data_IF_637351341216
#
_entry.id   IF_637351341216
#
_cell.length_a   1.000
_cell.length_b   1.000
_cell.length_c   1.000
_cell.angle_alpha   90.00
_cell.angle_beta   90.00
_cell.angle_gamma   90.00
#
_symmetry.space_group_name_H-M   'P 1'
#
loop_
_entity.id
_entity.type
_entity.pdbx_description
1 polymer ?
#
# COMPACT_ATOMS: atom_id res chain seq x y z
N UNK A 1 28.20 -7.30 -13.56
CA UNK A 1 27.34 -6.34 -13.20
C UNK A 1 27.26 -5.12 -13.62
N UNK A 2 25.71 -5.09 -14.34
CA UNK A 2 25.63 -3.81 -15.36
C UNK A 2 25.39 -2.58 -14.95
N UNK A 3 25.92 -1.66 -15.76
CA UNK A 3 25.87 0.21 -15.38
C UNK A 3 24.54 0.53 -15.14
N UNK A 4 23.67 1.00 -13.67
CA UNK A 4 22.39 1.80 -13.91
C UNK A 4 22.44 2.61 -15.27
N UNK A 5 21.30 2.54 -15.91
CA UNK A 5 21.41 3.22 -17.23
C UNK A 5 20.59 4.81 -16.62
N UNK A 6 21.40 5.94 -17.34
CA UNK A 6 21.13 7.07 -16.89
C UNK A 6 20.12 7.05 -17.85
N UNK A 7 18.47 8.14 -16.92
CA UNK A 7 17.78 8.33 -17.15
C UNK A 7 17.45 9.37 -18.24
N UNK A 8 17.03 9.53 -19.64
CA UNK A 8 17.52 10.08 -20.18
C UNK A 8 16.13 11.23 -19.89
N UNK A 9 16.60 12.67 -20.74
CA UNK A 9 15.93 13.75 -19.59
C UNK A 9 14.06 13.69 -20.09
N UNK A 10 13.34 12.67 -21.03
CA UNK A 10 12.05 12.89 -21.26
C UNK A 10 11.41 11.38 -19.96
N UNK A 11 12.72 10.99 -19.56
CA UNK A 11 12.32 9.70 -18.32
C UNK A 11 12.09 10.09 -17.39
N UNK A 12 12.70 11.58 -16.93
CA UNK A 12 13.26 12.86 -15.96
C UNK A 12 11.61 13.50 -15.65
N UNK A 13 11.38 14.14 -17.02
CA UNK A 13 10.34 14.97 -17.10
C UNK A 13 9.00 14.18 -16.63
N UNK A 14 9.10 13.23 -16.81
CA UNK A 14 7.82 11.82 -16.88
C UNK A 14 7.15 11.76 -15.10
N UNK A 15 8.77 11.26 -14.72
CA UNK A 15 8.90 11.33 -13.59
C UNK A 15 8.56 12.63 -12.41
N UNK A 16 8.95 13.47 -12.54
CA UNK A 16 8.68 14.71 -11.80
C UNK A 16 7.18 14.92 -12.20
N UNK A 17 6.68 14.43 -13.36
CA UNK A 17 5.49 15.15 -13.80
C UNK A 17 4.40 14.36 -12.69
N UNK A 18 4.41 13.25 -12.60
CA UNK A 18 3.84 12.00 -11.70
C UNK A 18 4.19 12.43 -9.98
N UNK A 19 5.25 13.31 -9.87
CA UNK A 19 5.60 13.49 -8.34
C UNK A 19 5.12 15.09 -8.38
N UNK A 20 5.12 15.85 -9.42
CA UNK A 20 3.85 17.46 -9.60
C UNK A 20 2.29 16.81 -9.06
N UNK A 21 1.85 15.75 -9.62
CA UNK A 21 0.27 15.37 -9.46
C UNK A 21 -0.16 14.52 -7.87
N UNK A 22 1.23 13.88 -6.86
CA UNK A 22 1.47 13.44 -6.04
C UNK A 22 1.60 14.69 -4.94
N UNK A 23 2.33 15.72 -4.96
CA UNK A 23 2.58 16.55 -4.41
C UNK A 23 1.18 17.13 -4.09
N UNK A 24 0.31 17.53 -5.12
CA UNK A 24 -0.89 18.13 -4.85
C UNK A 24 -1.86 17.57 -3.85
N UNK A 25 -1.73 16.16 -3.76
CA UNK A 25 -2.75 15.17 -3.34
C UNK A 25 -2.46 15.76 -1.33
N UNK A 26 -4.10 15.35 -0.87
CA UNK A 26 -3.36 15.68 0.95
C UNK A 26 -2.61 14.45 1.73
N UNK A 27 -2.38 15.24 2.56
CA UNK A 27 -1.38 14.18 3.27
C UNK A 27 -1.44 12.72 3.53
N UNK A 28 -2.32 12.53 3.59
CA UNK A 28 -3.00 10.82 3.66
C UNK A 28 -2.99 10.17 2.59
N UNK A 29 -3.47 10.66 1.27
CA UNK A 29 -3.46 10.42 -0.22
C UNK A 29 -1.84 9.90 -0.39
N UNK A 30 -0.84 10.92 0.14
CA UNK A 30 0.56 10.70 -0.26
C UNK A 30 1.33 9.62 0.63
N UNK A 31 0.59 9.50 1.86
CA UNK A 31 1.02 8.88 2.96
C UNK A 31 0.73 6.95 2.49
N UNK A 32 -0.21 6.92 1.79
CA UNK A 32 -1.37 6.14 0.74
C UNK A 32 -0.20 5.26 -0.21
N UNK A 33 0.37 6.20 -1.06
CA UNK A 33 0.91 6.24 -2.51
C UNK A 33 2.49 5.40 -1.49
N UNK A 34 3.05 6.27 -1.09
CA UNK A 34 4.70 5.59 -0.52
C UNK A 34 4.36 4.37 0.22
N UNK A 35 3.48 4.08 1.20
CA UNK A 35 3.19 2.69 1.86
C UNK A 35 2.81 2.05 0.52
N UNK A 36 2.04 2.01 -0.32
CA UNK A 36 2.19 1.22 -1.41
C UNK A 36 3.40 0.77 -2.39
N UNK A 37 4.35 1.79 -2.31
CA UNK A 37 5.15 1.45 -2.75
C UNK A 37 6.28 1.09 -1.74
N UNK A 38 6.50 0.90 -0.41
CA UNK A 38 7.76 0.48 0.25
C UNK A 38 6.85 -0.61 1.60
N UNK A 39 5.97 -0.63 1.70
CA UNK A 39 5.76 -1.05 2.55
C UNK A 39 6.04 -2.53 3.32
N UNK A 40 6.97 -3.14 2.37
CA UNK A 40 7.46 -4.50 2.26
C UNK A 40 9.06 -4.16 2.86
N UNK A 41 9.73 -3.18 2.08
CA UNK A 41 10.78 -2.54 2.60
C UNK A 41 10.49 -2.07 4.03
N UNK A 42 9.54 -1.09 4.03
CA UNK A 42 9.39 -0.78 5.71
C UNK A 42 9.47 -1.39 7.28
N UNK A 43 9.41 -3.15 6.83
CA UNK A 43 9.13 -4.02 7.79
C UNK A 43 8.13 -3.08 9.05
N UNK A 44 8.13 -3.60 10.05
CA UNK A 44 7.13 -3.17 11.15
C UNK A 44 7.56 -1.29 11.21
N UNK A 45 8.57 -0.37 10.63
CA UNK A 45 8.36 0.43 10.80
C UNK A 45 7.09 1.78 9.85
N UNK A 46 6.43 0.99 9.33
CA UNK A 46 5.33 1.35 8.43
C UNK A 46 4.56 2.37 9.45
N UNK A 47 4.47 1.73 10.49
CA UNK A 47 3.53 2.64 12.15
C UNK A 47 4.19 3.94 12.10
N UNK A 48 5.38 3.80 12.49
CA UNK A 48 5.93 5.18 12.38
C UNK A 48 5.64 6.17 11.18
N UNK A 49 6.09 5.59 10.24
CA UNK A 49 5.25 6.30 8.94
C UNK A 49 3.56 7.27 9.10
N UNK A 50 2.92 6.40 9.62
CA UNK A 50 1.55 6.64 9.76
C UNK A 50 1.50 7.62 10.70
N UNK A 51 2.71 7.30 12.34
CA UNK A 51 2.81 8.73 13.45
C UNK A 51 3.36 9.68 12.17
N UNK A 52 4.38 9.36 12.06
CA UNK A 52 4.74 10.54 11.17
C UNK A 52 3.67 11.42 10.27
N UNK A 53 3.12 10.90 9.63
CA UNK A 53 1.87 11.60 9.05
C UNK A 53 1.03 12.40 9.85
N UNK A 54 0.95 11.88 11.19
CA UNK A 54 -0.16 12.47 12.31
C UNK A 54 0.58 13.50 12.65
N UNK A 55 1.79 13.75 13.09
CA UNK A 55 2.88 14.33 13.35
C UNK A 55 2.85 15.96 12.63
N UNK A 56 2.94 15.35 11.01
CA UNK A 56 3.29 16.44 9.80
C UNK A 56 2.14 17.30 9.82
N UNK A 57 0.58 16.52 9.91
CA UNK A 57 -0.80 17.28 9.73
C UNK A 57 -0.90 18.54 11.20
N UNK A 58 -0.48 17.55 11.94
CA UNK A 58 -0.53 18.55 13.57
C UNK A 58 0.51 19.99 13.23
N UNK A 59 1.59 19.78 12.73
CA UNK A 59 2.35 20.91 12.40
C UNK A 59 2.04 21.56 11.70
N UNK A 60 1.30 21.07 10.37
CA UNK A 60 0.83 22.53 9.60
C UNK A 60 -0.39 22.89 10.00
N UNK A 61 -1.25 22.18 10.79
CA UNK A 61 -2.18 23.33 11.68
C UNK A 61 -1.54 24.14 12.15
N UNK A 62 -0.55 23.69 13.07
CA UNK A 62 -0.01 24.61 14.15
C UNK A 62 0.79 25.81 13.26
N UNK A 63 1.32 25.68 12.39
CA UNK A 63 1.76 26.75 11.58
C UNK A 63 1.31 27.43 10.42
N UNK A 64 -0.13 27.22 10.39
CA UNK A 64 -1.33 27.79 9.66
C UNK A 64 -1.25 27.18 8.21
N UNK A 65 -0.51 26.21 7.69
CA UNK A 65 -0.16 26.28 6.55
C UNK A 65 -1.08 24.84 6.10
N UNK A 66 -1.94 24.61 4.54
CA UNK A 66 -2.24 23.77 4.16
C UNK A 66 -2.01 22.36 3.66
N UNK A 67 -0.86 22.66 3.06
CA UNK A 67 -0.49 20.93 2.48
C UNK A 67 0.72 20.91 3.02
N UNK A 68 2.10 21.90 2.15
CA UNK A 68 3.39 21.99 2.59
C UNK A 68 3.80 22.32 3.52
N UNK A 69 5.13 22.35 3.90
CA UNK A 69 6.19 23.33 4.15
C UNK A 69 6.90 23.65 3.40
N UNK A 70 7.43 25.05 3.86
CA UNK A 70 8.28 25.69 3.32
C UNK A 70 9.37 25.62 3.82
N UNK A 71 11.12 25.66 3.16
CA UNK A 71 12.05 25.33 3.67
C UNK A 71 12.73 25.64 5.16
N UNK A 72 12.25 26.63 5.82
CA UNK A 72 12.33 26.91 7.30
C UNK A 72 11.54 26.07 8.04
N UNK A 73 10.06 25.52 7.71
CA UNK A 73 9.32 24.76 8.16
C UNK A 73 10.01 23.39 8.27
N UNK A 74 10.26 23.06 7.23
CA UNK A 74 10.83 21.96 6.81
C UNK A 74 12.00 21.35 7.55
N UNK A 75 12.93 22.53 7.39
CA UNK A 75 13.58 22.05 8.35
C UNK A 75 14.05 22.26 9.97
N UNK A 76 13.18 22.60 10.45
CA UNK A 76 12.11 22.58 12.11
C UNK A 76 11.67 21.03 12.17
N UNK A 77 11.13 20.97 11.46
CA UNK A 77 10.79 19.70 11.06
C UNK A 77 11.06 18.40 10.94
N UNK A 78 12.13 18.56 10.26
CA UNK A 78 13.18 17.60 10.50
C UNK A 78 14.13 17.64 11.46
N UNK A 79 14.39 18.90 12.09
CA UNK A 79 15.06 18.58 14.08
C UNK A 79 14.29 17.72 14.77
N UNK A 80 12.54 17.87 15.05
CA UNK A 80 12.08 17.29 15.67
C UNK A 80 11.96 15.93 15.34
N UNK A 81 11.45 15.68 14.57
CA UNK A 81 10.95 14.42 13.48
C UNK A 81 11.91 13.60 13.03
N UNK A 82 13.13 14.09 12.55
CA UNK A 82 14.31 13.41 11.91
C UNK A 82 15.61 13.63 12.72
N UNK A 83 16.69 12.78 11.71
CA UNK A 83 17.66 13.01 12.28
C UNK A 83 18.66 14.24 12.37
N UNK A 84 19.69 14.35 13.72
CA UNK A 84 20.21 15.35 13.85
C UNK A 84 21.52 15.77 12.61
N UNK A 85 21.25 16.92 11.98
CA UNK A 85 22.09 17.53 10.51
C UNK A 85 22.70 18.70 10.97
N UNK A 86 23.85 18.87 11.04
CA UNK A 86 24.25 20.27 10.39
C UNK A 86 23.67 21.11 9.92
N UNK A 87 23.81 22.48 10.35
CA UNK A 87 22.84 23.50 9.14
C UNK A 87 23.26 23.51 7.68
N UNK A 88 24.65 23.35 7.12
CA UNK A 88 24.94 23.15 5.81
C UNK A 88 24.02 22.24 5.05
N UNK A 89 24.48 20.54 6.06
CA UNK A 89 23.60 19.31 5.27
C UNK A 89 22.35 19.41 5.55
N UNK A 90 21.44 19.94 6.45
CA UNK A 90 20.26 20.36 6.48
C UNK A 90 19.70 20.83 5.08
N UNK A 91 20.51 22.47 4.77
CA UNK A 91 19.85 23.18 3.62
C UNK A 91 20.23 22.04 2.55
N UNK A 92 21.60 21.62 2.09
CA UNK A 92 21.64 20.61 0.86
C UNK A 92 20.60 19.71 0.30
N UNK A 93 20.58 19.22 1.80
CA UNK A 93 19.59 17.97 1.63
C UNK A 93 17.84 18.45 1.26
N UNK A 94 17.25 19.42 1.82
CA UNK A 94 16.20 20.00 1.74
C UNK A 94 16.11 20.52 0.34
N UNK A 95 17.28 21.39 -0.40
CA UNK A 95 17.16 21.71 -2.07
C UNK A 95 17.35 20.60 -2.83
N UNK A 96 18.33 19.31 -2.46
CA UNK A 96 18.24 17.74 -3.12
C UNK A 96 16.76 17.22 -3.15
N UNK A 97 15.93 17.36 -2.61
CA UNK A 97 14.41 16.64 -2.14
C UNK A 97 13.69 17.43 -2.10
N UNK A 98 13.87 18.63 -2.90
CA UNK A 98 12.63 19.27 -3.16
C UNK A 98 12.64 19.33 -4.88
N UNK A 99 12.36 17.88 -5.14
CA UNK A 99 12.19 17.50 -6.26
C UNK A 99 11.50 17.97 -7.53
N UNK A 100 10.43 18.74 -7.23
CA UNK A 100 9.94 19.59 -8.43
C UNK A 100 10.24 21.27 -8.35
N UNK A 101 11.03 21.17 -7.36
CA UNK A 101 11.82 22.54 -7.33
C UNK A 101 10.74 24.33 -7.03
N UNK A 102 10.16 23.84 -6.06
CA UNK A 102 8.97 24.68 -5.78
C UNK A 102 8.98 25.56 -4.48
N UNK A 103 10.08 25.04 -3.78
CA UNK A 103 10.65 25.62 -2.55
C UNK A 103 9.98 25.40 -1.33
N UNK A 104 9.00 24.27 -1.65
CA UNK A 104 8.14 23.77 -0.87
C UNK A 104 8.57 22.30 -0.55
N UNK A 105 8.05 21.48 0.53
CA UNK A 105 8.52 20.41 1.01
C UNK A 105 7.30 19.48 1.29
N UNK A 106 6.94 18.86 0.55
CA UNK A 106 5.37 17.56 0.17
C UNK A 106 5.98 16.83 1.51
N UNK A 107 4.59 16.04 2.21
CA UNK A 107 5.09 15.00 2.61
C UNK A 107 6.14 13.92 2.60
N UNK A 108 5.40 13.55 1.16
CA UNK A 108 5.87 12.63 0.65
C UNK A 108 7.89 12.71 -0.02
N UNK A 109 8.00 13.96 -0.27
CA UNK A 109 9.55 14.69 -0.16
C UNK A 109 10.31 14.04 1.39
N UNK A 110 9.27 14.76 2.41
CA UNK A 110 10.25 14.45 3.12
C UNK A 110 9.96 12.77 3.47
N UNK A 111 9.38 12.26 3.16
CA UNK A 111 9.58 10.96 3.53
C UNK A 111 10.76 10.28 2.93
N UNK A 112 11.00 10.72 1.70
CA UNK A 112 11.72 10.27 0.63
C UNK A 112 13.29 10.84 1.52
N UNK A 113 13.29 11.63 2.04
CA UNK A 113 14.14 12.58 2.91
C UNK A 113 14.57 11.67 4.01
N UNK A 114 13.52 11.49 4.59
CA UNK A 114 13.44 10.28 6.22
C UNK A 114 13.87 8.94 6.19
N UNK A 115 13.32 8.21 5.11
CA UNK A 115 13.64 7.30 4.78
C UNK A 115 14.48 7.03 3.30
N UNK A 116 15.73 7.74 3.24
CA UNK A 116 16.68 7.67 1.86
C UNK A 116 17.54 6.65 1.79
N UNK A 117 17.97 5.83 2.91
CA UNK A 117 19.27 5.02 3.09
C UNK A 117 17.97 4.30 2.27
N UNK A 118 17.11 3.26 3.03
CA UNK A 118 15.98 2.62 2.99
C UNK A 118 15.39 2.75 1.47
N UNK A 119 15.12 3.37 0.48
CA UNK A 119 14.84 3.81 -0.90
C UNK A 119 15.92 3.29 -1.79
N UNK A 120 17.00 4.01 -1.30
CA UNK A 120 18.50 4.05 -2.39
C UNK A 120 18.85 2.63 -2.11
N UNK A 121 18.49 1.50 -0.73
CA UNK A 121 19.09 0.13 -1.06
C UNK A 121 18.08 -0.58 -1.94
N UNK A 122 16.63 -0.09 -1.89
CA UNK A 122 15.85 -1.10 -2.80
C UNK A 122 15.89 -1.06 -4.05
N UNK A 123 17.00 0.52 -4.64
CA UNK A 123 17.26 0.50 -5.58
C UNK A 123 18.06 0.16 -6.39
N UNK A 124 19.22 0.47 -5.60
CA UNK A 124 20.47 -0.63 -5.77
C UNK A 124 20.07 -2.06 -5.77
N UNK A 125 19.67 -2.53 -5.11
CA UNK A 125 19.49 -4.24 -4.94
C UNK A 125 18.40 -4.51 -6.25
N UNK A 126 17.41 -3.85 -6.66
CA UNK A 126 16.54 -4.23 -7.77
C UNK A 126 17.54 -3.65 -9.28
N UNK A 127 18.43 -3.13 -9.12
CA UNK A 127 19.30 -3.14 -10.10
C UNK A 127 20.67 -3.49 -10.07
N UNK A 128 20.50 -4.80 -9.15
CA UNK A 128 21.90 -5.61 -9.00
C UNK A 128 23.17 -4.73 -9.59
N UNK A 129 23.02 -4.00 -8.80
CA UNK A 129 24.28 -2.38 -8.84
C UNK A 129 24.85 -2.64 -7.26
N UNK A 130 26.19 -2.10 -7.10
CA UNK A 130 26.34 -1.66 -6.03
C UNK A 130 26.61 -0.44 -5.89
N UNK A 131 26.15 0.25 -4.50
CA UNK A 131 25.98 1.31 -4.60
C UNK A 131 27.13 2.37 -4.26
N UNK A 132 26.18 3.62 -5.70
CA UNK A 132 27.55 4.18 -5.93
C UNK A 132 27.76 5.89 -4.84
N UNK A 133 27.50 5.52 -4.07
CA UNK A 133 27.14 6.52 -2.85
C UNK A 133 27.34 5.97 -1.48
N UNK A 134 27.70 6.67 -0.54
CA UNK A 134 27.44 6.14 1.07
C UNK A 134 26.82 6.01 1.50
N UNK A 135 25.74 5.10 2.05
CA UNK A 135 24.91 4.56 2.20
C UNK A 135 24.77 4.70 4.56
N UNK A 136 25.79 4.86 5.03
CA UNK A 136 26.28 4.86 5.71
C UNK A 136 25.61 6.04 6.90
N UNK A 137 25.88 6.36 8.17
CA UNK A 137 25.09 7.07 8.81
C UNK A 137 23.94 7.62 8.63
N UNK A 138 22.52 6.78 8.36
CA UNK A 138 21.64 7.17 7.97
C UNK A 138 21.15 7.97 6.88
N UNK A 139 22.46 8.19 5.85
CA UNK A 139 22.11 9.05 4.30
C UNK A 139 22.06 10.33 4.60
N UNK A 140 22.84 10.80 6.26
CA UNK A 140 23.02 12.09 6.89
C UNK A 140 23.68 13.32 5.71
N UNK A 141 23.14 14.18 4.78
CA UNK A 141 24.49 15.05 4.26
C UNK A 141 24.44 14.36 2.80
N UNK A 142 23.84 13.28 2.45
CA UNK A 142 23.60 12.33 1.27
C UNK A 142 23.38 13.14 0.54
N UNK A 143 23.30 13.73 -0.77
CA UNK A 143 22.69 14.75 -2.08
C UNK A 143 23.20 13.95 -3.91
N UNK A 144 22.71 14.46 -4.72
CA UNK A 144 22.55 13.81 -5.87
C UNK A 144 22.12 12.92 -6.15
N UNK A 145 20.96 12.71 -5.38
CA UNK A 145 20.76 11.27 -5.30
C UNK A 145 19.26 11.34 -5.69
N UNK A 146 18.04 12.42 -6.28
CA UNK A 146 17.11 12.78 -6.43
C UNK A 146 16.65 11.92 -7.63
N UNK A 147 16.82 11.57 -8.35
CA UNK A 147 16.31 10.77 -9.76
C UNK A 147 16.40 9.28 -9.02
N UNK A 148 17.34 9.27 -8.29
CA UNK A 148 17.26 7.85 -7.89
C UNK A 148 16.07 7.48 -6.78
N UNK A 149 15.80 8.11 -6.12
CA UNK A 149 14.47 8.38 -5.29
C UNK A 149 13.36 8.23 -6.17
N UNK A 150 13.18 9.23 -7.35
CA UNK A 150 12.03 8.99 -8.13
C UNK A 150 11.57 7.85 -8.66
N UNK A 151 13.08 7.43 -8.97
CA UNK A 151 12.51 6.21 -10.03
C UNK A 151 12.51 5.07 -9.29
N UNK A 152 12.94 5.27 -7.73
CA UNK A 152 12.10 4.30 -7.19
C UNK A 152 10.77 4.17 -6.21
N UNK A 153 10.40 5.25 -6.00
CA UNK A 153 9.19 5.96 -5.58
C UNK A 153 7.75 5.53 -6.72
N UNK A 154 7.97 5.41 -7.88
CA UNK A 154 7.19 5.18 -8.94
C UNK A 154 7.21 3.96 -9.19
N UNK A 155 7.98 3.16 -8.77
CA UNK A 155 8.54 1.73 -9.23
C UNK A 155 7.52 0.89 -8.96
N UNK A 156 6.87 -0.07 -9.73
CA UNK A 156 6.18 -1.26 -9.65
C UNK A 156 6.78 -2.13 -8.18
N UNK A 157 6.21 -2.20 -6.99
CA UNK A 157 6.76 -2.70 -6.11
C UNK A 157 6.49 -4.22 -6.08
N UNK A 158 7.31 -5.15 -5.94
CA UNK A 158 7.70 -6.82 -6.28
C UNK A 158 6.71 -6.61 -4.87
N UNK A 159 6.25 -8.07 -5.37
CA UNK A 159 5.51 -8.68 -3.82
C UNK A 159 4.10 -8.03 -3.61
N UNK A 160 3.74 -7.12 -3.91
CA UNK A 160 2.47 -6.25 -2.80
C UNK A 160 1.20 -6.86 -3.77
N UNK A 161 0.31 -7.57 -3.09
CA UNK A 161 -0.62 -7.67 -4.12
C UNK A 161 -1.76 -7.42 -3.94
N UNK A 162 -3.02 -7.56 -4.24
CA UNK A 162 -4.08 -7.14 -4.39
C UNK A 162 -4.68 -6.55 -2.84
N UNK A 163 -4.60 -7.94 -1.97
CA UNK A 163 -5.28 -8.10 -0.84
C UNK A 163 -4.50 -6.86 0.14
N UNK A 164 -3.11 -6.83 0.19
CA UNK A 164 -2.16 -5.51 0.77
C UNK A 164 -2.68 -4.25 0.08
N UNK A 165 -2.77 -4.44 -1.06
CA UNK A 165 -3.03 -2.68 -1.45
C UNK A 165 -4.51 -2.24 -0.94
N UNK A 166 -4.88 -3.40 -0.59
CA UNK A 166 -6.86 -3.03 -0.32
C UNK A 166 -7.09 -2.62 1.39
N UNK A 167 -6.00 -3.52 1.62
CA UNK A 167 -5.58 -3.16 2.98
C UNK A 167 -4.87 -2.05 3.59
N UNK A 168 -3.76 -1.56 2.50
CA UNK A 168 -3.64 -0.52 3.02
C UNK A 168 -4.49 0.74 2.38
N UNK A 169 -5.54 0.75 1.69
CA UNK A 169 -6.55 1.70 1.70
C UNK A 169 -7.48 1.85 2.65
N UNK A 170 -7.81 0.69 2.95
CA UNK A 170 -8.49 0.64 4.30
C UNK A 170 -8.50 1.42 5.17
N UNK A 171 -7.09 1.02 5.86
CA UNK A 171 -5.89 1.36 6.56
C UNK A 171 -6.44 3.22 6.79
N UNK A 172 -5.85 3.81 5.75
CA UNK A 172 -5.78 4.83 5.18
C UNK A 172 -7.10 5.64 5.41
N UNK A 173 -8.16 4.93 4.62
CA UNK A 173 -9.31 5.75 4.64
C UNK A 173 -9.76 6.10 6.34
N UNK A 174 -9.57 4.21 7.34
CA UNK A 174 -10.08 4.85 8.37
C UNK A 174 -9.27 5.92 9.19
N UNK A 175 -8.04 5.98 8.75
CA UNK A 175 -7.27 6.74 9.82
C UNK A 175 -7.84 8.53 8.92
N UNK A 176 -8.20 8.50 8.31
CA UNK A 176 -8.68 9.66 7.61
C UNK A 176 -9.84 10.09 8.13
N UNK A 177 -10.56 9.31 8.21
CA UNK A 177 -12.23 9.69 8.93
C UNK A 177 -12.16 9.89 10.55
N UNK A 178 -11.07 9.18 11.08
CA UNK A 178 -10.99 9.94 12.25
C UNK A 178 -10.26 10.67 12.76
N UNK A 179 -9.39 11.36 11.43
CA UNK A 179 -8.52 12.55 12.04
C UNK A 179 -9.69 14.04 11.58
N UNK A 180 -10.24 13.54 10.31
CA UNK A 180 -11.61 14.55 10.08
C UNK A 180 -12.26 14.70 11.00
N UNK A 181 -12.94 13.51 11.76
CA UNK A 181 -13.71 13.65 13.10
C UNK A 181 -13.33 14.75 14.06
N UNK A 182 -11.80 14.28 14.03
CA UNK A 182 -11.39 15.15 15.24
C UNK A 182 -11.43 16.61 15.32
N UNK A 183 -10.78 16.88 13.72
CA UNK A 183 -10.92 18.08 13.50
C UNK A 183 -11.96 18.69 13.10
N UNK A 184 -13.40 17.82 13.21
CA UNK A 184 -14.41 18.82 13.48
C UNK A 184 -15.32 19.07 14.20
N UNK A 185 -14.88 18.05 15.40
CA UNK A 185 -14.66 18.29 16.88
C UNK A 185 -14.06 19.54 17.25
N UNK A 186 -12.76 19.67 16.98
CA UNK A 186 -11.55 20.43 17.79
C UNK A 186 -12.13 22.10 17.24
N UNK A 187 -12.91 22.49 15.41
CA UNK A 187 -13.31 23.55 15.31
C UNK A 187 -14.50 24.05 16.13
N UNK A 188 -15.27 22.66 16.35
CA UNK A 188 -16.53 23.13 17.44
C UNK A 188 -16.11 23.39 18.68
N UNK A 189 -15.24 22.61 19.22
CA UNK A 189 -15.00 23.07 20.54
C UNK A 189 -14.35 24.31 20.58
N UNK A 190 -13.32 24.81 20.10
CA UNK A 190 -13.14 26.36 19.69
C UNK A 190 -13.85 27.56 19.66
N UNK A 191 -15.30 27.07 19.50
CA UNK A 191 -16.55 28.29 19.47
C UNK A 191 -16.92 28.31 20.89
N UNK A 192 -16.36 27.63 22.01
CA UNK A 192 -17.24 27.29 23.07
C UNK A 192 -18.39 27.46 23.50
N UNK A 193 -18.84 27.63 24.58
CA UNK A 193 -20.15 27.62 24.96
C UNK A 193 -20.84 26.32 25.51
N UNK A 194 -22.25 25.88 25.35
CA UNK A 194 -22.67 24.49 25.49
C UNK A 194 -22.21 23.92 24.59
N UNK A 195 -22.85 24.00 23.33
CA UNK A 195 -21.94 23.23 22.26
C UNK A 195 -20.28 23.20 22.15
N UNK A 196 -19.41 23.97 22.48
CA UNK A 196 -18.12 23.74 22.71
C UNK A 196 -18.03 22.72 23.74
N UNK A 197 -18.46 22.99 24.41
CA UNK A 197 -18.11 21.96 25.67
C UNK A 197 -18.39 20.63 25.64
N UNK A 198 -19.23 20.10 24.48
CA UNK A 198 -20.18 18.79 24.30
C UNK A 198 -18.98 18.55 22.91
N UNK A 199 -18.57 19.43 21.93
CA UNK A 199 -17.53 19.07 21.60
C UNK A 199 -16.48 18.58 21.82
N UNK A 200 -16.14 19.32 22.79
CA UNK A 200 -14.85 19.12 23.81
C UNK A 200 -14.75 17.94 24.24
N UNK A 201 -15.89 17.54 24.75
CA UNK A 201 -16.05 16.41 25.66
C UNK A 201 -15.83 15.26 24.42
N UNK A 202 -16.67 14.90 23.40
CA UNK A 202 -16.70 13.97 22.35
C UNK A 202 -15.32 13.72 22.00
N UNK A 203 -14.61 15.32 21.46
CA UNK A 203 -13.05 15.13 21.48
C UNK A 203 -11.86 13.98 21.97
N UNK A 204 -12.47 14.39 23.85
CA UNK A 204 -12.10 13.86 24.44
C UNK A 204 -11.90 12.33 24.55
N UNK A 205 -13.24 11.68 24.17
CA UNK A 205 -14.07 10.57 23.80
C UNK A 205 -12.97 9.82 22.61
N UNK A 206 -13.08 10.67 21.52
CA UNK A 206 -12.41 9.98 20.43
C UNK A 206 -11.17 9.59 20.31
N UNK A 207 -10.01 11.18 21.12
CA UNK A 207 -8.93 10.56 21.21
C UNK A 207 -8.28 9.64 22.38
N UNK A 208 -9.59 9.27 23.45
CA UNK A 208 -9.37 8.37 24.17
C UNK A 208 -10.27 6.58 23.61
N UNK A 209 -10.60 6.91 22.58
CA UNK A 209 -11.67 5.83 22.01
C UNK A 209 -11.16 4.60 22.09
N UNK A 210 -11.95 3.65 22.15
CA UNK A 210 -11.12 2.00 21.83
C UNK A 210 -10.72 2.13 20.53
N UNK A 211 -9.32 2.03 20.09
CA UNK A 211 -8.69 1.86 19.51
C UNK A 211 -8.66 0.22 18.66
N UNK A 212 -9.47 -0.14 19.37
CA UNK A 212 -10.05 -1.87 18.71
C UNK A 212 -10.29 -2.08 17.30
N UNK A 213 -11.15 -0.83 16.75
CA UNK A 213 -11.34 -1.10 15.41
C UNK A 213 -10.23 -0.86 14.24
N UNK A 214 -9.34 0.25 14.99
CA UNK A 214 -7.77 0.15 13.98
C UNK A 214 -7.20 -0.39 14.28
N UNK A 215 -7.50 -0.97 15.74
CA UNK A 215 -6.25 -2.26 16.14
C UNK A 215 -6.20 -3.50 14.88
N UNK A 216 -7.14 -3.82 14.60
CA UNK A 216 -7.99 -4.68 13.75
C UNK A 216 -8.02 -4.55 12.47
N UNK A 217 -7.90 -3.43 11.90
CA UNK A 217 -7.56 -3.19 10.64
C UNK A 217 -5.60 -3.29 10.60
N UNK A 218 -5.07 -2.84 11.90
CA UNK A 218 -3.95 -2.87 11.15
C UNK A 218 -3.15 -4.24 11.72
N UNK A 219 -4.27 -5.00 12.27
CA UNK A 219 -3.79 -7.17 12.48
C UNK A 219 -4.39 -7.26 10.82
N UNK A 220 -5.08 -6.63 10.33
CA UNK A 220 -5.69 -7.47 8.97
C UNK A 220 -4.52 -7.04 7.94
N UNK A 221 -3.53 -5.67 8.03
CA UNK A 221 -2.83 -4.97 7.26
C UNK A 221 -1.59 -5.80 7.45
N UNK A 222 -1.12 -6.41 8.55
CA UNK A 222 -0.19 -7.26 8.84
C UNK A 222 0.06 -8.39 8.61
N UNK A 223 -0.95 -9.26 8.58
CA UNK A 223 -1.56 -10.55 7.84
C UNK A 223 -1.38 -10.24 6.53
N UNK A 224 -2.11 -9.61 6.00
CA UNK A 224 -1.46 -9.41 4.29
C UNK A 224 -0.06 -9.38 4.41
N UNK A 225 0.61 -7.85 4.86
CA UNK A 225 1.45 -8.19 4.58
C UNK A 225 2.35 -9.34 4.87
N UNK A 226 2.27 -10.48 5.80
CA UNK A 226 3.02 -11.30 6.04
C UNK A 226 2.37 -12.55 4.88
N UNK A 227 1.10 -12.66 4.65
CA UNK A 227 1.07 -13.68 3.02
C UNK A 227 1.67 -12.93 2.19
N UNK A 228 1.79 -11.74 2.03
CA UNK A 228 2.35 -11.09 0.64
C UNK A 228 4.03 -11.58 0.83
N UNK A 229 4.84 -11.25 1.57
CA UNK A 229 6.07 -11.85 2.13
C UNK A 229 6.39 -13.23 2.08
N UNK A 230 5.34 -13.88 2.28
CA UNK A 230 5.52 -15.38 2.37
C UNK A 230 5.29 -16.03 1.12
N UNK A 231 4.49 -15.42 0.32
CA UNK A 231 3.69 -15.79 -0.65
C UNK A 231 4.44 -14.59 -2.13
N UNK A 232 5.79 -15.07 -1.97
CA UNK A 232 6.17 -14.93 -3.78
C UNK A 232 5.91 -15.87 -4.69
N UNK A 233 4.84 -15.54 -4.55
CA UNK A 233 4.07 -16.86 -5.70
C UNK A 233 3.24 -15.62 -6.65
N UNK A 234 4.15 -15.66 -7.87
CA UNK A 234 3.54 -15.03 -8.69
C UNK A 234 2.40 -14.77 -9.38
N UNK A 235 1.61 -14.23 -9.51
CA UNK A 235 0.04 -13.49 -10.04
C UNK A 235 -0.20 -14.82 -11.24
N UNK A 236 1.00 -15.48 -11.54
CA UNK A 236 0.74 -16.35 -12.94
C UNK A 236 0.48 -17.95 -12.04
N UNK A 237 0.54 -17.83 -10.81
CA UNK A 237 0.96 -19.30 -9.80
C UNK A 237 -0.79 -19.57 -9.68
N UNK A 238 -1.29 -18.19 -9.07
CA UNK A 238 -2.30 -18.18 -9.00
C UNK A 238 -3.61 -18.21 -9.57
N UNK A 239 -3.15 -17.63 -11.05
CA UNK A 239 -3.72 -18.01 -12.11
C UNK A 239 -4.14 -19.90 -12.67
N UNK A 240 -2.49 -20.36 -12.43
CA UNK A 240 -2.40 -21.62 -12.74
C UNK A 240 -3.12 -22.72 -11.98
N UNK A 241 -3.49 -22.49 -10.87
CA UNK A 241 -4.29 -22.94 -9.47
C UNK A 241 -6.10 -22.69 -10.13
N UNK A 242 -6.07 -21.29 -10.48
CA UNK A 242 -7.78 -21.36 -10.44
C UNK A 242 -7.92 -21.82 -12.13
N UNK A 243 -6.83 -22.11 -12.88
CA UNK A 243 -7.18 -23.06 -13.98
C UNK A 243 -7.29 -24.62 -13.44
N UNK A 244 -6.19 -25.16 -13.26
CA UNK A 244 -6.21 -26.11 -12.65
C UNK A 244 -7.26 -26.91 -11.64
N UNK A 245 -8.03 -25.61 -11.07
CA UNK A 245 -8.96 -26.04 -9.90
C UNK A 245 -10.19 -26.16 -11.02
N UNK A 246 -10.71 -25.25 -12.18
CA UNK A 246 -11.77 -25.48 -13.28
C UNK A 246 -11.50 -26.75 -13.94
N UNK A 247 -10.10 -26.62 -14.35
CA UNK A 247 -9.92 -28.05 -15.17
C UNK A 247 -10.18 -29.62 -14.72
N UNK A 248 -10.09 -29.58 -12.97
CA UNK A 248 -10.82 -30.52 -12.28
C UNK A 248 -12.44 -30.50 -12.00
N UNK A 249 -12.65 -29.56 -12.08
CA UNK A 249 -14.20 -29.60 -11.99
C UNK A 249 -15.10 -29.88 -13.46
N UNK A 250 -14.33 -29.24 -14.09
CA UNK A 250 -14.46 -29.91 -15.24
C UNK A 250 -14.25 -31.49 -15.82
N UNK A 251 -13.60 -31.70 -15.31
CA UNK A 251 -13.33 -33.63 -15.49
C UNK A 251 -14.18 -34.30 -14.40
N UNK A 252 -14.54 -34.00 -13.52
CA UNK A 252 -15.50 -34.46 -12.07
C UNK A 252 -16.74 -34.47 -13.01
N UNK A 253 -17.45 -33.34 -13.61
CA UNK A 253 -18.26 -32.96 -14.44
C UNK A 253 -18.64 -34.22 -15.37
N UNK A 254 -17.42 -34.20 -16.37
CA UNK A 254 -17.81 -35.02 -17.11
C UNK A 254 -17.49 -36.98 -16.38
N UNK A 255 -17.19 -36.75 -16.11
CA UNK A 255 -16.81 -38.89 -15.39
C UNK A 255 -18.58 -38.34 -14.88
N UNK A 256 -19.07 -37.74 -14.18
CA UNK A 256 -20.38 -37.56 -13.16
C UNK A 256 -21.64 -37.92 -14.61
N UNK A 257 -21.52 -37.41 -15.61
CA UNK A 257 -22.23 -37.85 -16.83
C UNK A 257 -21.97 -38.74 -17.50
N UNK A 258 -20.50 -39.52 -17.68
CA UNK A 258 -20.45 -40.84 -17.95
C UNK A 258 -21.17 -41.87 -17.43
N UNK A 259 -21.11 -41.83 -16.00
CA UNK A 259 -21.36 -42.37 -15.25
C UNK A 259 -23.26 -42.88 -15.09
N UNK A 260 -23.74 -41.23 -15.64
CA UNK A 260 -25.34 -41.22 -15.69
C UNK A 260 -25.66 -42.16 -16.90
N UNK A 261 -25.32 -42.20 -17.91
CA UNK A 261 -25.13 -42.42 -19.13
C UNK A 261 -24.87 -44.40 -19.07
N UNK A 262 -24.45 -44.57 -18.91
CA UNK A 262 -23.88 -46.06 -18.27
C UNK A 262 -24.83 -46.70 -17.59
N UNK A 263 -25.66 -46.05 -16.12
CA UNK A 263 -26.84 -46.34 -15.91
C UNK A 263 -27.71 -46.64 -16.33
N UNK A 264 -28.12 -45.63 -17.18
CA UNK A 264 -29.06 -45.35 -18.20
C UNK A 264 -29.30 -46.46 -19.00
N UNK A 265 -27.96 -46.55 -19.68
CA UNK A 265 -28.17 -47.76 -20.71
C UNK A 265 -28.04 -49.14 -20.07
N UNK A 266 -27.72 -49.40 -18.37
CA UNK A 266 -28.12 -50.73 -17.75
C UNK A 266 -29.52 -50.74 -17.85
N UNK A 267 -30.02 -49.45 -17.44
CA UNK A 267 -31.62 -49.50 -16.85
C UNK A 267 -32.33 -50.39 -18.31
N UNK A 268 -32.05 -49.57 -19.52
CA UNK A 268 -32.41 -50.00 -20.52
C UNK A 268 -32.03 -51.36 -20.78
N UNK A 269 -31.13 -52.00 -20.90
CA UNK A 269 -31.00 -53.34 -21.18
C UNK A 269 -32.10 -54.10 -20.07
N UNK A 270 -31.28 -53.83 -19.05
CA UNK A 270 -32.69 -54.06 -18.36
C UNK A 270 -34.07 -54.48 -18.09
N UNK A 271 -34.93 -53.59 -18.91
CA UNK A 271 -36.30 -53.43 -19.42
C UNK A 271 -36.56 -54.22 -19.98
N UNK A 272 -35.87 -54.04 -21.40
CA UNK A 272 -35.70 -54.60 -22.35
C UNK A 272 -35.20 -56.53 -21.84
N UNK A 273 -34.67 -56.87 -21.23
CA UNK A 273 -34.99 -58.10 -20.85
C UNK A 273 -36.57 -58.22 -20.07
N UNK A 274 -36.76 -57.73 -19.47
CA UNK A 274 -37.79 -57.86 -18.43
C UNK A 274 -38.79 -58.46 -19.37
N UNK A 275 -38.71 -57.34 -21.09
CA UNK A 275 -39.90 -57.21 -21.90
C UNK A 275 -39.91 -58.08 -22.68
N UNK A 276 -38.87 -58.85 -23.05
CA UNK A 276 -38.43 -60.15 -23.61
C UNK A 276 -38.90 -61.59 -23.30
N UNK A 277 -38.60 -61.44 -21.36
CA UNK A 277 -39.27 -62.70 -20.69
C UNK A 277 -40.51 -62.57 -20.74
N UNK A 278 -41.55 -61.24 -20.47
CA UNK A 278 -42.74 -60.92 -20.26
C UNK A 278 -43.43 -61.51 -21.77
N UNK A 279 -42.78 -61.51 -23.01
CA UNK A 279 -43.65 -62.10 -23.80
C UNK A 279 -43.52 -63.56 -24.28
N UNK A 280 -42.46 -64.06 -23.58
CA UNK A 280 -42.18 -65.53 -23.92
C UNK A 280 -43.85 -65.90 -22.78
N UNK A 281 -44.46 -65.45 -21.69
CA UNK A 281 -45.02 -66.01 -21.13
C UNK A 281 -46.84 -65.28 -21.47
N UNK A 282 -46.63 -64.76 -22.57
CA UNK A 282 -48.19 -64.15 -23.26
C UNK A 282 -48.30 -64.93 -24.43
N UNK A 283 -47.44 -66.14 -24.89
CA UNK A 283 -48.04 -66.97 -25.72
C UNK A 283 -49.66 -67.91 -25.41
N UNK A 284 -50.88 -67.73 -26.08
CA UNK A 284 -51.37 -68.24 -25.95
C UNK A 284 -51.53 -69.59 -26.42
N UNK A 285 -52.29 -70.58 -25.14
CA UNK A 285 -52.87 -71.44 -25.57
C UNK A 285 -53.91 -71.77 -26.52
#
# INVERSE_FOLDING_TARGET
MSPIPDLNQSARDGLRAQLDDLVKKDTDEQLQFFLKSFIMQLGDEWKIVVQLCSHFKQYLADTCNRQDLDVVQAAEFLQRQGRTRTALQRKTELQDIDLNNDNRIAFTEYLLLHYKVMVLTSFFERHQAQPTVDLTDEGVGLTGVGDMLLQELFKVPVGVDAELMRAIEEFVAKQKARDAKIQELTEKAAQGGVKGMTAQTELNMVKNEDMTEMNRISLTLEAAKRRAAKGGRSVDQEAQRIKEEKEREAMLAQQAELERQAEADKLKASRAKLLARAALFEKPN
#
